data_IF_874067718971
#
_entry.id   IF_874067718971
#
_cell.length_a   1.000
_cell.length_b   1.000
_cell.length_c   1.000
_cell.angle_alpha   90.00
_cell.angle_beta   90.00
_cell.angle_gamma   90.00
#
_symmetry.space_group_name_H-M   'P 1'
#
loop_
_entity.id
_entity.type
_entity.pdbx_description
1 polymer ?
#
# COMPACT_ATOMS: atom_id res chain seq x y z
N UNK A 1 -6.87 -12.99 -3.37
CA UNK A 1 -7.37 -12.56 -2.03
C UNK A 1 -8.29 -11.75 -2.01
N UNK A 2 -8.92 -12.34 -1.12
CA UNK A 2 -10.37 -11.44 -0.68
C UNK A 2 -10.41 -10.51 0.26
N UNK A 3 -10.82 -9.22 0.88
CA UNK A 3 -10.69 -8.05 1.68
C UNK A 3 -12.13 -7.80 1.57
N UNK A 4 -13.01 -7.17 2.65
CA UNK A 4 -14.03 -6.15 2.87
C UNK A 4 -13.48 -4.76 2.26
N UNK A 5 -14.54 -4.02 1.70
CA UNK A 5 -14.49 -2.81 1.44
C UNK A 5 -13.98 -2.07 2.68
N UNK A 6 -14.11 -2.19 3.30
CA UNK A 6 -13.66 -1.57 4.91
C UNK A 6 -12.41 -1.47 5.26
N UNK A 7 -12.29 -3.03 5.14
CA UNK A 7 -10.46 -3.08 5.54
C UNK A 7 -9.56 -2.94 4.04
N UNK A 8 -10.37 -2.63 2.89
CA UNK A 8 -9.39 -2.30 1.52
C UNK A 8 -9.36 -0.62 1.96
N UNK A 9 -10.47 0.32 2.66
CA UNK A 9 -10.40 1.43 2.58
C UNK A 9 -9.83 2.27 3.85
N UNK A 10 -9.50 1.48 4.87
CA UNK A 10 -8.79 1.62 5.73
C UNK A 10 -7.34 1.56 6.22
N UNK A 11 -6.68 0.37 4.51
CA UNK A 11 -5.50 0.89 4.04
C UNK A 11 -5.17 1.45 3.36
N UNK A 12 -6.33 1.99 2.44
CA UNK A 12 -5.93 2.99 1.61
C UNK A 12 -6.57 4.24 1.81
N UNK A 13 -7.01 4.81 3.17
CA UNK A 13 -6.68 5.67 3.90
C UNK A 13 -5.40 6.48 4.05
N UNK A 14 -4.79 5.93 3.78
CA UNK A 14 -3.02 6.36 3.68
C UNK A 14 -3.04 6.50 2.31
N UNK A 15 -2.59 7.74 1.45
CA UNK A 15 -2.81 7.35 -0.21
C UNK A 15 -1.55 6.71 -0.84
N UNK A 16 -0.14 6.56 0.37
CA UNK A 16 1.35 6.07 0.05
C UNK A 16 1.12 4.09 0.39
N UNK A 17 0.17 3.99 1.07
CA UNK A 17 -0.49 2.38 1.56
C UNK A 17 -1.10 1.39 0.46
N UNK A 18 -0.41 0.81 -0.12
CA UNK A 18 -0.89 -0.33 -1.10
C UNK A 18 -0.46 -1.94 -0.35
N UNK A 19 -1.79 -2.95 -0.98
CA UNK A 19 -1.44 -3.91 -0.79
C UNK A 19 -0.88 -4.78 -1.81
N UNK A 20 -0.21 -5.80 -1.19
CA UNK A 20 1.06 -6.99 -2.58
C UNK A 20 0.53 -7.89 -1.78
N UNK A 21 0.39 -9.20 -2.81
CA UNK A 21 0.58 -10.52 -2.27
C UNK A 21 1.93 -11.08 -1.34
N UNK A 22 1.68 -11.86 -0.16
CA UNK A 22 2.55 -12.00 0.94
C UNK A 22 3.65 -12.88 0.77
N UNK A 23 4.43 -12.01 -0.35
CA UNK A 23 5.80 -12.84 -0.91
C UNK A 23 7.09 -11.84 -1.79
N UNK A 24 7.80 -12.05 -0.70
CA UNK A 24 9.23 -10.86 -0.85
C UNK A 24 9.51 -10.13 -2.41
N UNK A 25 9.44 -11.41 -3.30
CA UNK A 25 9.24 -11.27 -4.91
C UNK A 25 8.01 -9.94 -5.02
N UNK A 26 7.33 -9.62 -4.30
CA UNK A 26 6.23 -8.20 -4.84
C UNK A 26 6.61 -7.55 -3.83
N UNK A 27 7.82 -6.82 -3.19
CA UNK A 27 8.29 -6.23 -2.63
C UNK A 27 9.67 -6.09 -3.35
N UNK A 28 9.61 -4.20 -3.76
CA UNK A 28 11.13 -3.78 -4.47
C UNK A 28 11.42 -2.75 -3.41
N UNK A 29 12.20 -3.11 -2.01
CA UNK A 29 13.22 -2.65 -1.26
C UNK A 29 13.66 -0.99 -1.62
N UNK A 30 14.18 -0.64 -2.66
CA UNK A 30 14.51 0.62 -3.16
C UNK A 30 12.95 1.72 -3.25
N UNK A 31 11.91 1.43 -3.63
CA UNK A 31 10.81 2.03 -3.76
C UNK A 31 9.82 2.37 -2.57
N UNK A 32 9.96 1.06 -1.77
CA UNK A 32 8.50 0.69 -1.04
C UNK A 32 9.34 -0.04 0.22
N UNK A 33 8.39 0.73 1.50
CA UNK A 33 8.76 -0.88 2.72
C UNK A 33 7.95 -1.27 2.80
N UNK A 34 7.42 -2.75 3.79
CA UNK A 34 6.68 -3.58 4.74
C UNK A 34 6.58 -2.72 5.74
N UNK A 35 4.96 -2.26 5.92
CA UNK A 35 4.64 -1.59 7.07
C UNK A 35 4.11 -2.39 7.71
N UNK A 36 3.07 -3.83 7.53
CA UNK A 36 2.11 -4.58 7.79
C UNK A 36 2.36 -6.05 6.73
N UNK A 37 2.72 -6.68 7.87
CA UNK A 37 2.44 -8.13 7.11
C UNK A 37 1.03 -9.28 7.83
N UNK A 38 0.09 -9.74 7.43
CA UNK A 38 -0.64 -10.47 7.31
C UNK A 38 -0.44 -11.61 6.44
N UNK A 39 -0.82 -12.57 7.09
CA UNK A 39 -1.14 -14.17 5.99
C UNK A 39 -1.49 -14.34 5.01
N UNK A 40 -2.27 -12.95 4.25
CA UNK A 40 -3.27 -12.80 3.08
C UNK A 40 -2.48 -11.96 2.31
N UNK A 41 -1.93 -10.83 2.83
CA UNK A 41 -1.21 -9.62 2.40
C UNK A 41 -0.58 -9.39 2.87
N UNK A 42 0.61 -8.59 2.50
CA UNK A 42 0.94 -7.24 3.23
C UNK A 42 0.89 -6.16 3.08
N UNK A 43 0.80 -4.95 3.36
CA UNK A 43 0.85 -3.52 3.47
C UNK A 43 2.28 -2.94 2.79
N UNK A 44 2.49 -2.49 1.99
CA UNK A 44 3.73 -1.49 1.49
C UNK A 44 3.32 -0.23 1.56
N UNK A 45 4.35 0.88 2.26
CA UNK A 45 4.30 2.30 1.80
C UNK A 45 5.46 2.29 0.62
N UNK A 46 4.78 3.15 -0.11
CA UNK A 46 5.55 3.97 -1.30
C UNK A 46 7.13 4.62 -0.76
N UNK A 47 7.43 5.33 -1.16
CA UNK A 47 8.80 6.13 -0.85
C UNK A 47 9.22 7.13 -2.09
N UNK A 48 9.67 7.75 -1.18
CA UNK A 48 10.29 8.39 -3.10
C UNK A 48 9.34 9.24 -3.58
N UNK A 49 9.85 9.38 -4.92
CA UNK A 49 8.88 10.10 -6.12
C UNK A 49 7.52 9.09 -6.05
N UNK A 50 7.58 7.93 -5.57
CA UNK A 50 5.96 7.11 -5.52
C UNK A 50 5.28 7.73 -4.66
N UNK A 51 5.62 7.60 -3.33
CA UNK A 51 5.19 8.23 -2.59
C UNK A 51 4.27 9.59 -2.69
N UNK A 52 4.86 10.93 -3.18
CA UNK A 52 4.64 12.15 -3.64
C UNK A 52 3.33 12.09 -5.16
N UNK A 53 3.65 11.27 -6.12
CA UNK A 53 2.53 10.94 -6.84
C UNK A 53 0.96 10.58 -5.76
N UNK A 54 1.41 9.15 -5.27
CA UNK A 54 0.65 8.85 -4.72
C UNK A 54 -0.46 9.32 -3.62
N UNK A 55 0.47 10.84 -3.34
CA UNK A 55 -0.34 11.64 -2.17
C UNK A 55 -1.16 12.80 -3.27
N UNK A 56 -0.47 12.92 -4.17
CA UNK A 56 -1.13 14.44 -5.40
C UNK A 56 -2.00 13.37 -6.05
N UNK A 57 -2.20 12.43 -6.66
CA UNK A 57 -3.15 11.46 -7.24
C UNK A 57 -4.43 11.03 -6.47
N UNK A 58 -4.37 11.05 -5.12
CA UNK A 58 -5.36 10.81 -4.15
C UNK A 58 -6.57 10.80 -4.61
N UNK A 59 -7.43 10.16 -4.65
CA UNK A 59 -8.62 10.67 -4.95
C UNK A 59 -9.56 10.61 -3.25
N UNK A 60 -9.12 10.35 -2.44
CA UNK A 60 -9.68 10.90 -1.23
C UNK A 60 -9.54 11.68 -0.69
N UNK A 61 -8.21 12.73 -1.35
CA UNK A 61 -7.87 14.32 -1.06
C UNK A 61 -8.59 14.80 -1.72
N UNK A 62 -9.82 15.07 -1.87
CA UNK A 62 -10.47 16.02 -2.78
C UNK A 62 -11.77 15.90 -1.85
#
# INVERSE_FOLDING_TARGET
>A
MRLSNEEYEAIRARPTHFLVAPDAKHVLARVERVVRREERYWVIEKVGIGAAISEELDPRSL
#
